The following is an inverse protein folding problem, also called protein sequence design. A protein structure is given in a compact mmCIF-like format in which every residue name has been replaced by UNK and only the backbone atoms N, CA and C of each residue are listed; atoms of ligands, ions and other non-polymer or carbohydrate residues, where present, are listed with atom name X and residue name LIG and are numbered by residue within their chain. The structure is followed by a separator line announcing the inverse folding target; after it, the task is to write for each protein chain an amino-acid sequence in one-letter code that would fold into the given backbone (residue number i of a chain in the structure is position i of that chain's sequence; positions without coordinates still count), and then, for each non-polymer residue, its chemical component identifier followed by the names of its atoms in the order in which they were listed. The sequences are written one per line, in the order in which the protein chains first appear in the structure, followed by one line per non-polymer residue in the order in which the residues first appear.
data_IF_565884261552
#
_entry.id   IF_565884261552
#
_cell.length_a   1.000
_cell.length_b   1.000
_cell.length_c   1.000
_cell.angle_alpha   90.00
_cell.angle_beta   90.00
_cell.angle_gamma   90.00
#
_symmetry.space_group_name_H-M   'P 1'
#
loop_
_entity.id
_entity.type
_entity.pdbx_description
1 polymer ?
#
# COMPACT_ATOMS: atom_id res chain seq x y z
N UNK A 1 14.99 14.37 -4.67
CA UNK A 1 14.67 12.80 -3.53
C UNK A 1 13.49 12.95 -2.59
N UNK A 2 12.45 12.36 -3.16
CA UNK A 2 10.85 12.47 -2.16
C UNK A 2 11.20 11.50 -1.01
N UNK A 3 10.68 12.11 0.26
CA UNK A 3 10.94 11.38 1.52
C UNK A 3 10.23 10.16 1.35
N UNK A 4 10.76 9.05 2.11
CA UNK A 4 10.23 7.79 2.06
C UNK A 4 8.86 7.67 3.35
N UNK A 5 8.14 6.62 2.31
CA UNK A 5 6.81 6.56 3.71
C UNK A 5 7.47 6.41 5.05
N UNK A 6 8.25 5.76 5.63
CA UNK A 6 8.48 5.70 6.82
C UNK A 6 8.31 6.87 7.90
N UNK A 7 8.81 8.14 6.71
CA UNK A 7 9.17 9.01 7.71
C UNK A 7 7.92 9.97 8.31
N UNK A 8 6.68 9.60 7.46
CA UNK A 8 5.00 9.99 8.14
C UNK A 8 4.56 8.81 9.09
N UNK A 9 5.73 8.39 9.24
CA UNK A 9 4.56 6.99 10.42
C UNK A 9 4.74 8.31 11.83
N UNK A 10 3.53 8.76 12.37
CA UNK A 10 2.95 8.82 13.72
C UNK A 10 3.80 8.51 14.95
N UNK A 11 4.03 8.90 15.88
CA UNK A 11 4.68 8.51 17.28
C UNK A 11 3.82 6.70 17.57
N UNK A 12 2.33 7.31 17.65
CA UNK A 12 1.92 5.97 17.91
C UNK A 12 1.98 4.53 16.69
N UNK A 13 2.24 5.21 15.20
CA UNK A 13 2.59 4.12 14.97
C UNK A 13 3.96 3.48 14.77
N UNK A 14 4.94 4.40 15.02
CA UNK A 14 6.22 4.10 15.37
C UNK A 14 6.16 2.91 16.79
N UNK A 15 5.84 2.89 17.99
CA UNK A 15 5.56 1.88 19.45
C UNK A 15 4.91 0.86 18.31
N UNK A 16 3.78 1.37 17.86
CA UNK A 16 2.81 -0.43 17.27
C UNK A 16 4.14 -0.96 16.11
N UNK A 17 4.49 -0.66 15.83
CA UNK A 17 5.46 -1.46 14.54
C UNK A 17 6.43 -2.04 15.26
N UNK A 18 7.55 -1.31 16.41
CA UNK A 18 8.38 -1.76 17.30
C UNK A 18 7.58 -2.93 17.78
N UNK A 19 6.76 -2.75 18.43
CA UNK A 19 5.72 -4.44 19.24
C UNK A 19 5.52 -5.24 18.06
N UNK A 20 5.05 -4.63 16.92
CA UNK A 20 5.23 -5.67 15.59
C UNK A 20 6.46 -7.08 15.34
N UNK A 21 7.55 -6.20 15.29
CA UNK A 21 8.72 -6.32 14.93
C UNK A 21 9.53 -7.56 16.29
N UNK A 22 9.32 -7.13 17.52
CA UNK A 22 9.82 -7.55 18.94
C UNK A 22 8.74 -9.10 18.49
N UNK A 23 7.46 -9.12 18.28
CA UNK A 23 6.73 -10.40 18.21
C UNK A 23 7.01 -11.25 16.72
N UNK A 24 7.48 -10.96 15.92
CA UNK A 24 7.99 -11.26 14.68
C UNK A 24 9.58 -11.75 14.75
N UNK A 25 10.16 -11.27 16.04
CA UNK A 25 11.43 -12.05 16.25
C UNK A 25 11.24 -13.41 16.92
N UNK A 26 10.31 -12.85 18.36
CA UNK A 26 10.32 -13.92 19.03
C UNK A 26 9.47 -15.40 18.63
N UNK A 27 8.83 -15.06 17.59
CA UNK A 27 8.03 -16.22 16.96
C UNK A 27 8.81 -16.75 15.87
N UNK A 28 9.98 -15.75 15.52
CA UNK A 28 10.42 -16.02 13.97
C UNK A 28 9.78 -16.39 12.63
N UNK A 29 9.01 -15.30 12.91
CA UNK A 29 8.40 -14.39 11.10
C UNK A 29 9.31 -13.95 10.88
N UNK A 30 9.35 -13.80 9.39
CA UNK A 30 10.79 -13.05 8.33
C UNK A 30 10.00 -11.63 8.64
N UNK A 31 11.15 -10.65 8.94
CA UNK A 31 10.80 -9.06 9.14
C UNK A 31 10.27 -8.63 8.14
N UNK A 32 10.95 -8.78 7.13
CA UNK A 32 10.14 -8.60 5.55
C UNK A 32 8.83 -7.72 5.63
N UNK A 33 7.69 -8.93 6.05
CA UNK A 33 6.60 -8.91 6.10
C UNK A 33 6.13 -7.47 6.93
N UNK A 34 6.63 -7.06 8.46
CA UNK A 34 7.00 -5.96 8.80
C UNK A 34 7.19 -4.69 7.96
N UNK A 35 8.41 -4.94 7.60
CA UNK A 35 8.93 -3.68 6.53
C UNK A 35 7.70 -3.49 5.82
N UNK A 36 7.16 -4.33 4.82
CA UNK A 36 6.01 -4.04 4.31
C UNK A 36 4.93 -3.09 4.80
N UNK A 37 4.44 -4.18 6.01
CA UNK A 37 3.66 -3.43 7.16
C UNK A 37 3.64 -1.68 7.20
N UNK A 38 5.06 -1.77 7.69
CA UNK A 38 5.27 -0.67 8.07
C UNK A 38 5.81 1.00 7.11
N UNK A 39 5.76 0.55 5.58
CA UNK A 39 5.65 1.00 4.30
C UNK A 39 4.38 1.35 3.65
N UNK A 40 3.41 0.48 4.08
CA UNK A 40 2.17 0.98 3.45
C UNK A 40 1.25 1.27 4.33
N UNK A 41 1.76 1.56 5.98
CA UNK A 41 1.30 2.30 7.08
C UNK A 41 2.09 4.25 6.33
N UNK A 42 2.86 4.31 6.07
CA UNK A 42 3.22 5.28 6.29
C UNK A 42 3.01 5.93 4.79
N UNK A 43 2.56 5.07 3.74
CA UNK A 43 2.25 5.76 2.52
C UNK A 43 0.63 6.08 2.85
N UNK A 44 0.22 5.45 3.83
CA UNK A 44 -1.30 5.88 4.22
C UNK A 44 -1.10 7.37 5.22
N UNK A 45 -0.39 7.49 5.85
CA UNK A 45 -0.21 8.67 6.30
C UNK A 45 -0.12 9.76 5.51
N UNK A 46 1.20 9.13 4.67
CA UNK A 46 1.95 10.62 3.70
C UNK A 46 0.91 10.86 2.47
N UNK A 47 -0.47 10.30 2.71
CA UNK A 47 -1.37 10.86 1.85
C UNK A 47 -2.75 11.21 2.38
N UNK A 48 -2.61 12.09 3.61
CA UNK A 48 -3.32 12.38 4.48
C UNK A 48 -4.01 11.56 4.90
N UNK A 49 -4.09 10.15 5.63
CA UNK A 49 -4.33 9.01 6.10
C UNK A 49 -5.25 8.56 5.03
N UNK A 50 -4.84 8.11 3.50
CA UNK A 50 -5.13 7.74 2.54
C UNK A 50 -6.06 8.73 2.00
N UNK A 51 -6.76 9.70 2.01
CA UNK A 51 -7.53 10.76 1.77
C UNK A 51 -7.56 11.03 0.47
N UNK A 52 -6.11 11.93 0.20
CA UNK A 52 -5.34 12.29 -1.20
C UNK A 52 -5.14 11.17 -2.05
N UNK A 53 -5.79 9.34 -1.78
CA UNK A 53 -5.54 8.70 -3.18
C UNK A 53 -6.89 8.07 -3.47
N UNK A 54 -7.28 8.52 -4.18
CA UNK A 54 -8.30 7.91 -5.31
C UNK A 54 -8.41 6.17 -5.88
N UNK A 55 -9.64 5.42 -5.77
CA UNK A 55 -9.13 4.16 -5.53
C UNK A 55 -9.31 3.94 -7.45
N UNK A 56 -8.75 3.37 -7.87
CA UNK A 56 -9.02 2.97 -8.91
C UNK A 56 -9.52 2.47 -9.61
N UNK A 57 -11.25 2.34 -8.31
CA UNK A 57 -12.51 1.63 -9.05
C UNK A 57 -13.14 2.98 -9.58
N UNK A 58 -12.44 4.49 -9.22
CA UNK A 58 -13.70 5.45 -9.11
C UNK A 58 -13.20 5.95 -10.48
N UNK A 59 -12.58 5.52 -11.70
CA UNK A 59 -12.32 6.54 -12.72
C UNK A 59 -11.73 5.93 -13.95
N UNK A 60 -10.93 5.23 -13.50
CA UNK A 60 -10.20 4.78 -14.46
C UNK A 60 -10.75 3.64 -16.17
N UNK A 61 -9.95 3.65 -17.03
CA UNK A 61 -10.49 3.63 -18.18
C UNK A 61 -9.14 2.89 -19.12
N UNK A 62 -9.57 2.30 -20.19
CA UNK A 62 -8.10 1.77 -21.16
C UNK A 62 -8.43 2.85 -22.38
N UNK A 63 -7.71 2.61 -23.35
CA UNK A 63 -7.58 3.80 -24.37
C UNK A 63 -9.07 3.63 -25.56
N UNK A 64 -9.38 3.24 -24.81
CA UNK A 64 -10.94 2.76 -25.87
C UNK A 64 -12.05 3.54 -24.88
N UNK A 65 -11.82 4.22 -23.87
CA UNK A 65 -12.70 4.48 -23.07
C UNK A 65 -14.27 3.42 -22.32
N UNK A 66 -13.48 2.49 -22.36
CA UNK A 66 -13.84 1.48 -21.13
C UNK A 66 -13.53 1.77 -20.04
N UNK A 67 -14.62 0.88 -18.95
CA UNK A 67 -14.39 1.36 -17.47
C UNK A 67 -13.03 0.38 -17.23
N UNK A 68 -12.07 0.71 -16.43
CA UNK A 68 -11.54 -0.42 -16.13
C UNK A 68 -11.72 -0.65 -14.26
N UNK A 69 -11.64 -1.79 -13.71
CA UNK A 69 -11.93 -1.99 -12.59
C UNK A 69 -11.16 -2.78 -11.85
N UNK A 70 -10.25 -2.59 -10.63
CA UNK A 70 -9.31 -4.04 -10.17
C UNK A 70 -10.47 -4.58 -8.73
N UNK A 71 -10.48 -5.83 -8.70
CA UNK A 71 -11.07 -6.85 -7.44
C UNK A 71 -9.46 -7.56 -6.68
N UNK A 72 -10.18 -8.00 -5.59
CA UNK A 72 -8.69 -8.64 -4.74
C UNK A 72 -9.13 -10.02 -5.89
N UNK A 73 -7.95 -10.52 -5.43
CA UNK A 73 -8.26 -12.46 -5.98
C UNK A 73 -9.71 -12.94 -5.01
N UNK A 74 -9.92 -14.48 -5.37
CA UNK A 74 -10.95 -14.84 -4.56
C UNK A 74 -10.45 -15.52 -2.84
N UNK A 75 -8.97 -15.61 -2.58
CA UNK A 75 -8.55 -15.70 -1.46
C UNK A 75 -8.27 -14.29 -0.82
N UNK A 76 -7.57 -13.28 -1.72
CA UNK A 76 -7.35 -12.28 -0.85
C UNK A 76 -9.02 -11.74 -0.52
N UNK A 77 -9.71 -11.53 -1.28
CA UNK A 77 -11.27 -11.09 -0.90
C UNK A 77 -11.69 -11.93 0.33
N UNK A 78 -11.65 -13.28 0.74
CA UNK A 78 -11.84 -13.79 1.91
C UNK A 78 -11.56 -12.95 3.02
N UNK A 79 -9.72 -13.05 2.59
CA UNK A 79 -9.41 -12.54 4.19
C UNK A 79 -9.70 -11.40 4.47
N UNK A 80 -9.99 -10.04 3.32
CA UNK A 80 -10.07 -9.09 3.22
C UNK A 80 -11.61 -8.93 4.07
N UNK A 81 -12.83 -9.74 3.83
CA UNK A 81 -13.96 -9.84 4.33
C UNK A 81 -13.76 -10.04 6.11
N UNK A 82 -13.09 -11.32 6.09
CA UNK A 82 -12.73 -11.73 7.75
C UNK A 82 -12.05 -10.93 8.48
N UNK A 83 -11.23 -10.20 7.96
CA UNK A 83 -10.98 -8.85 8.82
C UNK A 83 -11.81 -7.59 8.84
N UNK A 84 -12.76 -7.38 7.88
CA UNK A 84 -13.48 -6.78 7.94
C UNK A 84 -15.28 -6.91 8.76
N UNK A 85 -15.48 -7.84 9.45
CA UNK A 85 -16.36 -8.38 9.41
C UNK A 85 -16.17 -9.30 10.28
N UNK A 86 -15.02 -9.27 11.06
CA UNK A 86 -14.40 -9.55 12.23
C UNK A 86 -14.30 -8.78 13.45
N UNK A 87 -14.58 -9.29 14.63
CA UNK A 87 -15.02 -8.48 15.38
C UNK A 87 -13.83 -7.63 16.29
N UNK A 88 -12.16 -8.74 15.70
CA UNK A 88 -11.31 -7.88 15.88
C UNK A 88 -10.88 -6.44 15.90
N UNK A 89 -11.50 -6.16 14.32
CA UNK A 89 -11.60 -4.51 14.08
C UNK A 89 -12.03 -4.18 14.95
N UNK A 90 -13.00 -3.66 15.81
CA UNK A 90 -13.50 -2.82 16.61
C UNK A 90 -12.45 -2.19 17.56
N UNK A 91 -11.60 -3.29 18.22
CA UNK A 91 -10.10 -3.22 19.59
C UNK A 91 -9.50 -3.30 19.12
N UNK A 92 -8.22 -3.59 17.94
CA UNK A 92 -7.44 -2.98 17.20
C UNK A 92 -6.72 -2.17 17.55
N UNK A 93 -5.66 -2.22 18.15
CA UNK A 93 -4.32 -0.72 17.94
C UNK A 93 -3.95 -0.21 16.76
N UNK A 94 -4.39 -1.07 15.49
CA UNK A 94 -4.10 -0.83 14.47
C UNK A 94 -4.96 0.30 14.10
N UNK A 95 -4.59 1.39 12.91
CA UNK A 95 -5.23 2.33 12.95
C UNK A 95 -6.26 1.74 11.79
N UNK A 96 -8.03 1.68 12.41
CA UNK A 96 -8.98 1.03 11.52
C UNK A 96 -9.26 1.77 10.33
N UNK A 97 -9.14 2.64 10.03
CA UNK A 97 -9.08 3.54 8.62
C UNK A 97 -8.42 3.14 7.49
N UNK A 98 -6.80 2.90 8.35
CA UNK A 98 -5.67 1.92 7.50
C UNK A 98 -6.17 1.11 6.89
N UNK A 99 -6.32 0.40 8.24
CA UNK A 99 -7.06 -1.35 7.69
C UNK A 99 -7.55 -1.54 6.21
N UNK A 100 -9.19 -0.55 6.31
CA UNK A 100 -10.26 0.12 5.24
C UNK A 100 -9.41 0.15 4.25
N UNK A 101 -8.38 1.16 4.15
CA UNK A 101 -7.81 1.47 3.23
C UNK A 101 -7.08 0.69 2.13
N UNK A 102 -6.02 -0.13 3.12
CA UNK A 102 -5.54 -1.26 2.68
C UNK A 102 -6.43 -2.34 1.93
N UNK A 103 -7.86 -2.62 2.39
CA UNK A 103 -8.58 -3.70 2.14
C UNK A 103 -9.67 -3.00 0.87
N UNK A 104 -9.39 -1.96 0.09
CA UNK A 104 -10.08 -1.00 -0.84
C UNK A 104 -9.45 -2.21 -1.81
N UNK A 105 -9.73 -2.75 -2.69
CA UNK A 105 -9.25 -3.62 -3.92
C UNK A 105 -8.84 -2.05 -4.80
N UNK A 106 -9.44 -1.04 -5.25
CA UNK A 106 -8.76 -0.07 -5.94
C UNK A 106 -7.84 0.81 -5.66
N UNK A 107 -7.39 0.48 -4.01
CA UNK A 107 -5.80 0.74 -3.63
C UNK A 107 -5.21 0.10 -3.12
N UNK A 108 -5.64 -0.89 -3.09
CA UNK A 108 -4.93 -2.11 -1.71
C UNK A 108 -3.55 -3.45 -3.30
N UNK A 109 -4.10 -3.01 -4.01
CA UNK A 109 -3.62 -3.95 -5.41
C UNK A 109 -1.71 -3.34 -5.64
N UNK A 110 -2.02 -2.18 -5.38
CA UNK A 110 -0.24 -1.62 -5.12
C UNK A 110 0.43 -1.39 -4.27
N UNK A 111 -0.26 -1.99 -3.01
CA UNK A 111 0.52 -2.21 -1.58
C UNK A 111 1.00 -3.57 -1.20
N UNK A 112 2.14 -3.39 -0.54
CA UNK A 112 3.38 -4.36 -0.74
C UNK A 112 2.33 -5.52 0.92
N UNK A 113 2.17 -4.87 1.71
CA UNK A 113 2.00 -5.79 2.83
C UNK A 113 1.17 -7.21 2.38
N UNK A 114 1.57 -7.97 3.24
CA UNK A 114 0.08 -9.91 2.96
C UNK A 114 -0.70 -9.35 3.42
N UNK A 115 -2.03 -9.99 3.32
CA UNK A 115 -2.98 -9.24 3.77
C UNK A 115 -3.45 -10.77 4.65
N UNK A 116 -2.90 -11.72 4.61
CA UNK A 116 -3.12 -12.97 5.95
C UNK A 116 -2.14 -12.92 6.86
N UNK A 117 -1.14 -12.18 6.94
CA UNK A 117 -0.15 -11.60 7.91
C UNK A 117 -0.61 -10.12 8.67
N UNK A 118 -1.74 -9.54 7.57
CA UNK A 118 -2.45 -8.21 8.04
C UNK A 118 -3.38 -8.45 9.00
N UNK A 119 -4.33 -9.77 8.28
CA UNK A 119 -5.01 -9.93 9.29
C UNK A 119 -4.67 -10.67 10.81
N UNK A 120 -3.32 -11.38 10.83
CA UNK A 120 -2.88 -12.01 11.92
C UNK A 120 -2.58 -10.77 12.87
N UNK A 121 -1.97 -9.81 12.49
CA UNK A 121 -1.55 -8.51 13.45
C UNK A 121 -2.61 -7.90 13.78
N UNK A 122 -4.08 -7.69 12.94
CA UNK A 122 -5.28 -7.37 13.95
C UNK A 122 -5.82 -8.01 14.48
N UNK A 123 -5.44 -9.23 14.69
CA UNK A 123 -6.24 -10.04 15.96
C UNK A 123 -5.31 -10.06 17.14
N UNK A 124 -3.82 -9.97 16.73
CA UNK A 124 -2.80 -10.09 17.69
C UNK A 124 -3.05 -8.46 18.63
N UNK A 125 -3.08 -7.61 18.06
CA UNK A 125 -3.25 -6.49 18.85
C UNK A 125 -4.79 -5.53 19.23
N UNK A 126 -5.60 -6.59 19.41
CA UNK A 126 -6.70 -6.39 19.55
C UNK A 126 -6.98 -7.27 20.81
N UNK A 127 -8.20 -6.96 21.51
CA UNK A 127 -8.68 -8.13 22.76
C UNK A 127 -8.92 -9.31 22.36
N UNK A 128 -8.58 -10.01 21.28
CA UNK A 128 -8.72 -11.48 20.55
C UNK A 128 -7.82 -11.98 20.54
N UNK A 129 -6.42 -11.28 20.95
CA UNK A 129 -4.92 -11.79 21.11
C UNK A 129 -4.55 -13.26 21.04
N UNK A 130 -5.59 -13.44 21.99
CA UNK A 130 -5.39 -15.58 22.43
C UNK A 130 -5.88 -16.52 21.24
N UNK A 131 -6.68 -15.94 19.95
CA UNK A 131 -7.01 -16.34 18.76
C UNK A 131 -5.72 -16.89 17.92
N UNK A 132 -4.49 -15.81 17.91
CA UNK A 132 -3.48 -15.93 17.16
C UNK A 132 -2.36 -17.67 17.26
N UNK A 133 -2.80 -18.13 15.86
CA UNK A 133 -2.56 -19.76 16.46
C UNK A 133 -1.14 -19.29 15.28
N UNK A 134 0.10 -19.58 15.96
CA UNK A 134 1.20 -20.17 15.21
C UNK A 134 1.86 -19.44 13.62
N UNK A 135 1.93 -17.75 14.18
CA UNK A 135 2.84 -17.23 13.26
C UNK A 135 3.61 -17.22 13.02
N UNK A 136 4.57 -18.36 13.56
CA UNK A 136 6.28 -18.20 13.35
C UNK A 136 6.40 -19.36 12.23
N UNK A 137 5.52 -20.12 12.00
CA UNK A 137 5.82 -21.57 11.15
C UNK A 137 5.01 -21.09 9.71
N UNK A 138 4.18 -20.43 9.67
CA UNK A 138 2.99 -19.46 9.18
C UNK A 138 4.11 -18.55 7.81
N UNK A 139 4.49 -17.49 8.29
CA UNK A 139 5.88 -15.86 8.04
C UNK A 139 6.89 -16.44 8.13
N UNK A 140 7.17 -17.75 8.53
CA UNK A 140 8.78 -17.64 8.89
C UNK A 140 9.70 -17.33 7.75
N UNK A 141 9.02 -17.44 6.21
CA UNK A 141 9.68 -17.07 4.97
C UNK A 141 8.50 -15.93 4.53
N UNK A 142 9.31 -14.90 3.77
CA UNK A 142 8.68 -14.08 3.34
C UNK A 142 8.30 -14.34 1.63
N UNK A 143 7.08 -14.47 1.28
CA UNK A 143 6.60 -14.86 -0.56
C UNK A 143 6.23 -13.40 -0.70
N UNK A 144 6.99 -13.53 -1.92
CA UNK A 144 6.63 -11.91 -2.97
C UNK A 144 5.50 -12.66 -3.64
N UNK A 145 4.13 -11.62 -3.29
CA UNK A 145 2.85 -12.09 -4.41
C UNK A 145 3.04 -11.02 -5.17
N UNK A 146 3.20 -11.15 -6.72
CA UNK A 146 2.70 -11.18 -7.21
C UNK A 146 1.29 -11.03 -8.28
N UNK A 147 1.41 -9.95 -8.88
CA UNK A 147 -0.21 -10.03 -9.83
C UNK A 147 -1.57 -10.69 -8.86
N UNK A 148 -1.63 -10.35 -7.57
CA UNK A 148 -2.76 -10.45 -6.62
C UNK A 148 -3.81 -9.95 -6.83
N UNK A 149 -4.19 -9.71 -8.00
CA UNK A 149 -5.30 -8.60 -8.34
C UNK A 149 -5.90 -8.94 -9.72
N UNK A 150 -7.26 -8.44 -9.81
CA UNK A 150 -8.38 -9.18 -11.14
C UNK A 150 -8.38 -7.65 -11.96
N UNK A 151 -8.12 -7.48 -12.82
CA UNK A 151 -8.75 -6.48 -13.70
C UNK A 151 -9.91 -6.79 -14.82
N UNK A 152 -10.57 -6.09 -14.37
CA UNK A 152 -12.25 -5.57 -15.25
C UNK A 152 -11.81 -5.07 -15.81
N UNK A 153 -12.20 -5.14 -17.34
CA UNK A 153 -12.50 -4.05 -17.99
C UNK A 153 -14.27 -4.50 -18.98
N UNK A 154 -14.74 -3.70 -18.65
CA UNK A 154 -16.45 -3.38 -19.38
C UNK A 154 -16.11 -3.70 -21.11
N UNK A 155 -17.51 -4.18 -21.11
CA UNK A 155 -17.28 -4.38 -22.73
C UNK A 155 -17.30 -2.93 -23.44
N UNK A 156 -18.44 -2.46 -22.71
CA UNK A 156 -18.95 -1.11 -23.81
C UNK A 156 -18.43 0.12 -23.13
N UNK A 157 -18.00 1.25 -24.22
CA UNK A 157 -17.44 2.37 -24.02
C UNK A 157 -18.02 3.34 -23.31
N UNK A 158 -18.08 3.91 -21.96
CA UNK A 158 -18.66 4.36 -21.45
C UNK A 158 -18.15 5.65 -21.35
N UNK A 159 -16.62 6.28 -21.54
CA UNK A 159 -16.07 7.51 -21.82
C UNK A 159 -16.17 8.15 -23.38
N UNK A 160 -17.44 8.67 -23.59
CA UNK A 160 -17.22 9.54 -25.24
C UNK A 160 -16.29 10.45 -24.93
N UNK A 161 -15.12 10.31 -25.07
CA UNK A 161 -14.11 11.63 -25.89
C UNK A 161 -14.62 12.06 -26.90
N UNK A 162 -14.90 13.42 -26.81
CA UNK A 162 -15.82 14.38 -27.96
C UNK A 162 -14.73 13.75 -29.00
N UNK A 163 -15.58 13.20 -30.38
CA UNK A 163 -15.22 13.45 -31.60
C UNK A 163 -14.50 14.63 -32.11
N UNK A 164 -13.45 14.80 -32.33
CA UNK A 164 -13.11 16.53 -32.96
C UNK A 164 -13.99 16.47 -34.18
N UNK A 165 -15.05 17.54 -34.31
CA UNK A 165 -15.40 17.70 -35.29
C UNK A 165 -15.71 18.98 -35.62
N UNK A 166 -15.04 19.75 -36.39
CA UNK A 166 -14.39 20.99 -36.92
C UNK A 166 -13.09 21.30 -36.80
N UNK A 167 -12.32 20.97 -37.75
CA UNK A 167 -10.72 21.39 -37.63
C UNK A 167 -10.90 22.91 -37.17
N UNK A 168 -9.96 22.75 -36.35
CA UNK A 168 -9.44 24.21 -35.18
C UNK A 168 -7.86 24.69 -36.53
N UNK A 169 -7.51 25.82 -36.87
CA UNK A 169 -6.21 26.65 -36.97
C UNK A 169 -5.38 25.78 -36.10
N UNK A 170 -4.27 25.46 -37.07
CA UNK A 170 -3.04 24.99 -36.42
C UNK A 170 -2.76 25.56 -35.56
N UNK A 171 -2.79 27.33 -35.20
CA UNK A 171 -2.63 28.12 -34.36
C UNK A 171 -3.40 27.82 -33.01
N UNK A 172 -4.36 27.38 -32.99
CA UNK A 172 -5.68 27.17 -32.00
C UNK A 172 -5.48 25.74 -31.19
N UNK A 173 -4.75 24.91 -32.41
CA UNK A 173 -4.30 23.56 -31.38
C UNK A 173 -3.46 23.92 -30.77
N UNK A 174 -2.48 24.87 -30.74
CA UNK A 174 -1.31 24.51 -30.72
C UNK A 174 -0.99 25.53 -29.33
N UNK A 175 -2.21 26.56 -29.43
CA UNK A 175 -2.72 27.31 -27.97
C UNK A 175 -3.53 26.55 -27.09
N UNK A 176 -3.97 25.85 -27.39
CA UNK A 176 -4.91 24.61 -26.70
C UNK A 176 -4.74 23.24 -25.87
N UNK A 177 -3.44 23.04 -27.36
CA UNK A 177 -2.79 21.95 -26.84
C UNK A 177 -1.43 22.66 -25.79
N UNK A 178 -1.13 23.44 -26.04
CA UNK A 178 -0.31 24.29 -24.91
C UNK A 178 -0.83 24.71 -23.23
N UNK A 179 -2.06 24.78 -23.34
CA UNK A 179 -3.32 25.21 -22.48
C UNK A 179 -2.72 23.61 -21.30
N UNK A 180 -3.89 22.91 -22.24
CA UNK A 180 -3.94 21.60 -21.71
C UNK A 180 -2.80 20.41 -21.41
N UNK A 181 -2.09 21.07 -21.74
CA UNK A 181 -0.44 20.15 -21.88
C UNK A 181 0.34 20.95 -20.34
N UNK A 182 -0.27 22.34 -20.39
CA UNK A 182 0.50 23.23 -19.11
C UNK A 182 -0.23 22.70 -17.73
N UNK A 183 -2.10 22.56 -18.20
CA UNK A 183 -3.16 22.03 -17.07
C UNK A 183 -2.44 20.67 -16.60
N UNK A 184 -1.87 19.68 -17.56
CA UNK A 184 -1.52 18.34 -17.55
C UNK A 184 -0.33 18.22 -16.98
N UNK A 185 0.52 19.39 -16.73
CA UNK A 185 1.71 18.94 -16.56
C UNK A 185 1.79 18.98 -15.07
N UNK A 186 0.65 19.56 -14.63
CA UNK A 186 0.64 19.43 -13.01
C UNK A 186 -0.41 18.23 -12.89
N UNK A 187 -0.45 17.06 -13.30
CA UNK A 187 -1.06 15.72 -13.21
C UNK A 187 -1.03 14.78 -14.41
N UNK A 188 -0.23 13.69 -13.95
CA UNK A 188 0.12 12.21 -14.23
C UNK A 188 1.45 12.45 -15.10
N UNK A 189 2.66 12.71 -15.03
CA UNK A 189 3.69 12.01 -15.47
C UNK A 189 3.57 10.54 -15.26
N UNK A 190 4.65 10.06 -16.23
CA UNK A 190 5.01 8.21 -16.43
C UNK A 190 5.69 7.82 -14.87
N UNK A 191 5.83 9.01 -14.32
CA UNK A 191 6.32 8.51 -12.67
C UNK A 191 5.57 8.09 -11.49
N UNK A 192 4.73 8.07 -12.37
CA UNK A 192 3.13 6.93 -11.52
C UNK A 192 3.62 5.79 -11.63
N UNK A 193 3.72 5.39 -12.98
CA UNK A 193 3.99 4.17 -13.16
C UNK A 193 5.28 3.20 -13.12
N UNK A 194 6.80 4.14 -13.06
CA UNK A 194 7.66 3.60 -12.50
C UNK A 194 7.74 3.81 -11.43
N UNK A 195 6.89 4.89 -10.21
CA UNK A 195 6.41 4.68 -8.95
C UNK A 195 5.43 4.11 -8.17
N UNK A 196 4.94 3.46 -9.06
CA UNK A 196 3.76 2.37 -8.10
C UNK A 196 4.86 0.85 -8.63
N UNK A 197 5.22 0.24 -9.96
CA UNK A 197 6.18 -0.20 -10.72
C UNK A 197 7.53 -0.03 -10.26
N UNK A 198 8.53 0.41 -9.45
CA UNK A 198 10.14 0.53 -9.36
C UNK A 198 10.48 -0.66 -10.16
N UNK A 199 11.34 0.11 -10.77
CA UNK A 199 12.21 -1.00 -11.55
C UNK A 199 12.50 -2.45 -11.22
N UNK A 200 12.26 -3.37 -11.56
CA UNK A 200 12.36 -4.47 -11.56
C UNK A 200 13.78 -4.93 -12.30
N UNK A 201 14.90 -4.67 -11.81
CA UNK A 201 16.15 -5.26 -11.85
C UNK A 201 17.25 -4.76 -10.55
N UNK A 202 18.18 -5.88 -10.40
CA UNK A 202 19.21 -5.72 -9.78
C UNK A 202 19.38 -5.79 -8.01
N UNK A 203 19.08 -7.34 -7.75
CA UNK A 203 19.56 -8.53 -6.72
C UNK A 203 20.77 -7.83 -5.77
N UNK A 204 20.77 -8.26 -4.09
CA UNK A 204 21.88 -8.73 -3.47
C UNK A 204 22.54 -7.24 -3.03
N UNK A 205 21.88 -6.35 -1.94
CA UNK A 205 22.97 -5.76 -0.47
C UNK A 205 22.08 -5.21 0.35
N UNK A 206 21.01 -5.08 0.35
CA UNK A 206 20.47 -4.69 1.73
C UNK A 206 20.14 -5.34 2.45
N UNK A 207 21.06 -6.22 2.95
CA UNK A 207 21.33 -6.10 4.58
C UNK A 207 21.09 -4.77 5.76
N UNK A 208 20.07 -5.15 6.02
CA UNK A 208 18.63 -3.71 6.07
C UNK A 208 18.87 -2.62 6.84
N UNK A 209 18.80 -1.29 6.46
CA UNK A 209 19.29 -0.27 7.37
C UNK A 209 18.28 -0.25 8.18
N UNK A 210 17.22 -1.11 8.44
CA UNK A 210 16.25 -1.06 9.47
C UNK A 210 17.19 -1.81 10.73
N UNK A 211 17.89 -2.74 10.16
CA UNK A 211 18.71 -3.69 11.30
C UNK A 211 19.56 -2.76 12.02
N UNK A 212 20.62 -1.87 11.52
CA UNK A 212 20.78 -0.92 12.05
C UNK A 212 20.65 -0.28 12.49
N UNK A 213 19.34 0.44 13.04
CA UNK A 213 18.67 1.02 13.63
C UNK A 213 17.86 0.69 14.70
N UNK A 214 17.69 -1.06 14.80
CA UNK A 214 17.51 -1.41 16.06
C UNK A 214 18.57 -1.57 16.85
N UNK A 215 19.80 -1.78 16.22
CA UNK A 215 20.91 -2.22 17.00
C UNK A 215 21.71 -0.74 17.59
N UNK A 216 21.42 0.82 16.55
CA UNK A 216 21.25 2.00 17.26
C UNK A 216 20.57 2.32 18.60
N UNK A 217 18.87 1.83 18.41
CA UNK A 217 18.59 1.87 19.62
C UNK A 217 18.80 0.97 20.75
N UNK A 218 19.32 0.29 20.74
CA UNK A 218 19.80 -0.94 22.11
C UNK A 218 21.12 -0.02 22.41
N UNK A 219 22.22 0.26 21.94
CA UNK A 219 23.25 1.20 22.28
C UNK A 219 22.90 2.40 23.13
N UNK A 220 21.92 2.54 22.93
CA UNK A 220 21.73 3.94 23.19
C UNK A 220 20.99 3.20 24.85
N UNK A 221 20.15 2.88 25.13
CA UNK A 221 19.57 1.93 26.36
C UNK A 221 20.78 1.33 27.57
N UNK A 222 21.69 0.84 26.80
CA UNK A 222 23.19 0.17 27.16
C UNK A 222 23.45 1.22 28.27
N UNK A 223 23.87 2.79 27.95
CA UNK A 223 24.85 3.56 28.46
C UNK A 223 24.34 4.23 29.92
N UNK A 224 23.05 4.00 30.33
CA UNK A 224 22.49 4.77 31.49
C UNK A 224 22.23 3.39 32.84
N UNK A 225 23.77 2.56 33.08
CA UNK A 225 23.57 1.97 34.08
C UNK A 225 25.39 2.01 34.06
N UNK A 226 26.28 2.52 35.01
CA UNK A 226 27.73 2.93 35.33
C UNK A 226 27.53 3.90 35.33
#
# INVERSE_FOLDING_TARGET
MGMLPQHFLTESDRSLISEVYELAYEKGVDLRYVDQLARDLGRYRKHDNGTMLISFNEGSYDLQGRKQTISFTEKDAATAERILSGGALSSTDIDQGFIRWRLDPGIGFGLSSNLDFLEQMVIQFSSRADEVAELGAKFSTHVWIENNYILHTADEVTLHRPSVSEAPTEEDQVKEALASFQISKHGLNERLLEGFFGKSEARNTAQSLLSRLFDLLKISNTSKRG
#
